data_IF_305940055557
#
_entry.id   IF_305940055557
#
_cell.length_a   1.000
_cell.length_b   1.000
_cell.length_c   1.000
_cell.angle_alpha   90.00
_cell.angle_beta   90.00
_cell.angle_gamma   90.00
#
_symmetry.space_group_name_H-M   'P 1'
#
loop_
_entity.id
_entity.type
_entity.pdbx_description
1 polymer ?
#
# COMPACT_ATOMS: atom_id res chain seq x y z
N UNK A 1 20.65 12.24 12.44
CA UNK A 1 20.43 11.14 11.54
C UNK A 1 19.07 10.22 12.64
N UNK A 2 19.29 9.02 12.24
CA UNK A 2 18.24 8.00 12.21
C UNK A 2 16.86 8.16 13.18
N UNK A 3 17.52 8.14 14.58
CA UNK A 3 15.98 8.04 15.48
C UNK A 3 15.31 8.97 15.58
N UNK A 4 15.55 10.52 15.18
CA UNK A 4 14.67 11.06 15.08
C UNK A 4 14.00 11.22 14.37
N UNK A 5 13.68 10.47 12.89
CA UNK A 5 13.33 10.12 11.69
C UNK A 5 12.00 8.86 12.24
N UNK A 6 12.25 8.69 13.27
CA UNK A 6 11.35 7.12 13.73
C UNK A 6 9.58 7.69 13.37
N UNK A 7 9.34 9.21 14.11
CA UNK A 7 7.95 10.23 14.19
C UNK A 7 7.63 9.78 12.60
N UNK A 8 8.80 10.12 11.95
CA UNK A 8 8.18 10.07 9.99
C UNK A 8 7.61 8.99 9.82
N UNK A 9 7.52 7.42 10.38
CA UNK A 9 7.26 6.48 9.66
C UNK A 9 6.18 6.65 9.90
N UNK A 10 5.21 6.43 8.55
CA UNK A 10 3.76 6.37 9.03
C UNK A 10 3.17 4.88 9.05
N UNK A 11 2.48 5.02 10.01
CA UNK A 11 2.27 3.33 11.13
C UNK A 11 1.24 2.68 10.13
N UNK A 12 0.29 3.76 9.40
CA UNK A 12 -0.42 2.95 8.81
C UNK A 12 0.31 1.98 7.37
N UNK A 13 0.99 2.63 6.57
CA UNK A 13 2.22 1.90 5.98
C UNK A 13 2.69 0.70 6.32
N UNK A 14 2.96 1.41 7.76
CA UNK A 14 4.24 0.05 8.44
C UNK A 14 3.75 -1.41 8.66
N UNK A 15 4.17 -2.28 8.05
CA UNK A 15 3.43 -3.26 8.41
C UNK A 15 3.45 -4.14 6.88
N UNK A 16 4.09 -5.69 7.24
CA UNK A 16 4.87 -6.56 6.23
C UNK A 16 3.42 -6.55 5.01
N UNK A 17 2.13 -6.12 5.63
CA UNK A 17 0.95 -6.65 4.89
C UNK A 17 1.01 -5.30 3.85
N UNK A 18 0.72 -4.35 4.76
CA UNK A 18 0.28 -2.85 3.87
C UNK A 18 1.32 -2.20 3.11
N UNK A 19 2.26 -2.52 3.40
CA UNK A 19 3.56 -1.99 2.61
C UNK A 19 4.11 -2.62 1.29
N UNK A 20 3.48 -4.06 1.37
CA UNK A 20 3.01 -4.95 0.57
C UNK A 20 2.05 -4.76 -0.57
N UNK A 21 1.11 -4.28 0.08
CA UNK A 21 0.35 -3.60 -0.83
C UNK A 21 0.14 -2.01 -1.47
N UNK A 22 1.26 -1.09 -1.06
CA UNK A 22 1.28 -0.22 -1.41
C UNK A 22 2.74 -0.30 -2.33
N UNK A 23 3.31 -1.50 -1.86
CA UNK A 23 4.20 -1.07 -2.77
C UNK A 23 4.13 -1.89 -4.25
N UNK A 24 3.17 -3.13 -4.13
CA UNK A 24 2.37 -3.21 -5.19
C UNK A 24 1.34 -2.49 -6.13
N UNK A 25 0.79 -1.71 -5.55
CA UNK A 25 -0.29 -0.66 -6.33
C UNK A 25 0.77 0.73 -6.82
N UNK A 26 2.16 0.65 -5.98
CA UNK A 26 3.13 1.89 -6.70
C UNK A 26 3.55 1.55 -7.75
N UNK A 27 3.91 0.81 -7.99
CA UNK A 27 4.33 0.13 -9.69
C UNK A 27 3.42 0.11 -10.56
N UNK A 28 3.93 1.13 -11.93
CA UNK A 28 3.49 1.72 -12.53
C UNK A 28 2.28 0.82 -13.28
N UNK A 29 2.33 -0.44 -13.65
CA UNK A 29 1.49 -1.09 -14.19
C UNK A 29 0.74 -1.81 -13.11
N UNK A 30 0.10 -1.49 -12.14
CA UNK A 30 -0.68 -1.97 -11.23
C UNK A 30 -1.32 -0.84 -10.22
N UNK A 31 -1.45 0.74 -11.14
CA UNK A 31 -2.27 1.70 -10.64
C UNK A 31 -3.43 0.89 -9.68
N UNK A 32 -4.41 -0.08 -11.17
CA UNK A 32 -5.43 -0.42 -10.63
C UNK A 32 -5.55 -1.85 -10.36
N UNK A 33 -5.45 -2.77 -9.18
CA UNK A 33 -5.53 -4.18 -9.15
C UNK A 33 -6.52 -4.71 -9.22
N UNK A 34 -6.27 -5.85 -9.49
CA UNK A 34 -7.98 -6.77 -9.19
C UNK A 34 -7.32 -7.35 -7.99
N UNK A 35 -8.48 -7.29 -6.91
CA UNK A 35 -8.12 -7.74 -5.81
C UNK A 35 -7.72 -9.46 -5.67
N UNK A 36 -8.22 -10.08 -6.44
CA UNK A 36 -7.75 -11.72 -6.69
C UNK A 36 -6.77 -11.63 -7.05
N UNK A 37 -5.91 -11.38 -8.08
CA UNK A 37 -4.53 -10.94 -8.32
C UNK A 37 -4.01 -10.53 -7.14
N UNK A 38 -3.93 -9.44 -6.91
CA UNK A 38 -2.98 -9.16 -5.45
C UNK A 38 -3.18 -10.14 -4.16
N UNK A 39 -3.97 -10.69 -3.96
CA UNK A 39 -4.14 -11.65 -3.14
C UNK A 39 -2.56 -12.97 -3.61
N UNK A 40 -2.84 -13.26 -5.01
CA UNK A 40 -1.98 -14.29 -5.31
C UNK A 40 -0.39 -13.65 -5.24
N UNK A 41 -0.42 -12.29 -5.20
CA UNK A 41 1.03 -11.82 -5.69
C UNK A 41 1.51 -11.95 -4.18
N UNK A 42 0.47 -11.12 -3.02
CA UNK A 42 0.97 -11.25 -1.70
C UNK A 42 1.48 -12.36 -0.86
N UNK A 43 0.39 -13.17 -1.51
CA UNK A 43 0.12 -14.41 -0.66
C UNK A 43 -0.27 -14.08 0.41
N UNK A 44 -1.68 -13.74 0.47
CA UNK A 44 -2.63 -13.75 1.35
C UNK A 44 -4.00 -13.98 1.91
N UNK A 45 -4.65 -14.70 2.90
CA UNK A 45 -6.19 -14.60 2.41
C UNK A 45 -6.84 -13.74 1.81
N UNK A 46 -7.71 -13.64 1.34
CA UNK A 46 -9.14 -12.64 0.79
C UNK A 46 -9.71 -11.91 2.35
N UNK A 47 -9.57 -12.48 3.46
CA UNK A 47 -10.06 -11.81 4.35
C UNK A 47 -8.93 -10.54 5.39
N UNK A 48 -7.57 -11.01 4.91
CA UNK A 48 -6.41 -10.83 6.09
C UNK A 48 -6.39 -9.35 4.16
N UNK A 49 -6.25 -9.76 3.69
CA UNK A 49 -6.37 -8.45 2.43
C UNK A 49 -6.92 -7.47 2.53
N UNK A 50 -8.27 -7.89 3.01
CA UNK A 50 -9.41 -6.96 2.41
C UNK A 50 -9.97 -5.94 4.04
N UNK A 51 -8.88 -6.32 4.95
CA UNK A 51 -9.16 -5.82 6.33
C UNK A 51 -7.94 -4.44 5.49
N UNK A 52 -6.70 -5.28 5.66
CA UNK A 52 -5.63 -4.15 6.12
C UNK A 52 -5.80 -3.10 4.34
N UNK A 53 -6.36 -3.46 3.37
CA UNK A 53 -7.13 -2.63 2.33
C UNK A 53 -7.72 -1.74 2.60
N UNK A 54 -8.63 -1.83 3.66
CA UNK A 54 -9.85 -1.17 4.20
C UNK A 54 -9.26 -0.33 5.43
N UNK A 55 -8.27 -0.34 6.15
CA UNK A 55 -7.07 0.48 7.36
C UNK A 55 -6.68 1.13 5.97
N UNK A 56 -5.90 1.08 4.62
CA UNK A 56 -5.23 1.77 3.69
C UNK A 56 -6.54 3.08 3.22
N UNK A 57 -7.61 2.33 2.91
CA UNK A 57 -8.75 3.40 2.27
C UNK A 57 -9.23 4.09 3.45
N UNK A 58 -9.67 3.93 4.68
CA UNK A 58 -9.96 5.34 5.69
C UNK A 58 -8.90 5.78 5.42
N UNK A 59 -7.18 5.75 4.92
CA UNK A 59 -5.96 6.92 5.36
C UNK A 59 -6.51 7.83 4.42
N UNK A 60 -6.74 7.36 3.29
CA UNK A 60 -7.07 7.95 2.00
C UNK A 60 -6.08 7.55 1.14
N UNK A 61 -5.04 6.29 1.28
CA UNK A 61 -4.46 6.45 0.50
C UNK A 61 -4.90 5.31 -0.70
N UNK A 62 -6.07 4.51 -0.74
CA UNK A 62 -6.12 3.62 -1.66
C UNK A 62 -7.73 3.83 -1.80
N UNK A 63 -8.18 3.87 -2.79
CA UNK A 63 -9.70 3.95 -3.51
C UNK A 63 -9.74 2.48 -4.26
N UNK A 64 -11.41 2.18 -3.59
CA UNK A 64 -11.46 0.42 -3.84
C UNK A 64 -13.12 0.70 -4.61
N UNK A 65 -12.99 0.06 -5.73
CA UNK A 65 -14.25 0.29 -6.93
C UNK A 65 -14.79 -1.11 -6.64
N UNK A 66 -15.83 -0.99 -6.75
CA UNK A 66 -16.29 -2.94 -7.03
C UNK A 66 -17.61 -2.34 -8.11
N UNK A 67 -17.64 -3.67 -8.64
CA UNK A 67 -18.60 -3.55 -10.09
C UNK A 67 -18.66 -5.13 -10.48
N UNK A 68 -19.15 -5.40 -12.03
CA UNK A 68 -19.10 -6.36 -11.85
C UNK A 68 -18.74 -6.90 -13.58
N UNK A 69 -17.95 -8.16 -13.94
CA UNK A 69 -17.71 -8.25 -15.14
C UNK A 69 -18.25 -9.69 -15.11
N UNK A 70 -19.09 -9.85 -16.38
CA UNK A 70 -19.76 -11.14 -16.44
C UNK A 70 -20.34 -11.67 -15.96
N UNK A 71 -21.43 -10.91 -14.70
CA UNK A 71 -22.00 -11.26 -13.73
C UNK A 71 -21.02 -11.41 -12.65
N UNK A 72 -19.85 -11.59 -12.79
CA UNK A 72 -19.04 -11.88 -11.15
C UNK A 72 -18.45 -10.74 -10.67
N UNK A 73 -18.51 -10.52 -9.11
CA UNK A 73 -18.27 -9.45 -8.73
C UNK A 73 -16.74 -8.89 -8.74
N UNK A 74 -15.93 -8.00 -9.27
CA UNK A 74 -14.86 -7.48 -9.49
C UNK A 74 -14.35 -6.57 -8.33
N UNK A 75 -13.69 -6.49 -8.13
CA UNK A 75 -12.78 -5.52 -6.74
C UNK A 75 -11.73 -5.37 -7.41
N UNK A 76 -11.61 -3.84 -7.53
CA UNK A 76 -10.52 -3.11 -8.03
C UNK A 76 -9.81 -2.22 -7.40
N UNK A 77 -8.45 -2.24 -6.90
CA UNK A 77 -7.93 -1.61 -5.91
C UNK A 77 -6.80 -0.76 -6.53
N UNK A 78 -6.99 1.02 -6.21
CA UNK A 78 -5.68 1.47 -6.98
C UNK A 78 -5.16 2.81 -5.93
N UNK A 79 -3.75 2.55 -6.41
CA UNK A 79 -3.40 3.97 -5.17
C UNK A 79 -3.66 5.50 -5.35
N UNK A 80 -4.01 5.82 -4.43
CA UNK A 80 -4.49 7.52 -5.07
C UNK A 80 -3.30 8.37 -4.82
N UNK A 81 -3.49 10.20 -4.89
CA UNK A 81 -2.18 10.94 -5.15
C UNK A 81 -1.64 10.88 -3.82
N UNK A 82 -2.43 10.81 -2.39
CA UNK A 82 -2.57 10.96 -1.11
C UNK A 82 -1.39 10.32 -0.93
N UNK A 83 -1.93 8.56 -1.33
CA UNK A 83 -1.28 7.16 -0.96
C UNK A 83 0.33 7.74 -1.24
N UNK A 84 0.20 7.89 -2.94
CA UNK A 84 1.76 7.94 -3.15
C UNK A 84 2.21 8.95 -2.60
N UNK A 85 2.09 10.11 -2.37
CA UNK A 85 2.49 11.23 -1.61
C UNK A 85 3.03 10.48 -0.34
N UNK A 86 2.24 9.80 0.54
CA UNK A 86 2.46 9.39 1.78
C UNK A 86 3.62 8.42 1.70
N UNK A 87 3.39 6.81 0.83
CA UNK A 87 4.56 6.04 0.40
C UNK A 87 5.70 6.95 -0.22
N UNK A 88 6.02 8.03 -0.83
CA UNK A 88 7.10 8.46 -1.05
C UNK A 88 7.57 9.05 0.99
N UNK A 89 7.06 9.44 0.94
CA UNK A 89 7.23 10.34 2.24
C UNK A 89 7.71 8.81 3.70
N UNK A 90 7.17 7.86 3.56
CA UNK A 90 7.73 6.59 3.65
C UNK A 90 9.15 6.03 3.28
N UNK A 91 9.19 6.06 2.03
CA UNK A 91 10.31 5.41 1.98
C UNK A 91 11.22 6.08 2.24
N UNK A 92 11.55 7.62 2.06
CA UNK A 92 12.45 8.72 2.59
C UNK A 92 12.68 8.90 4.20
N UNK A 93 11.57 8.17 4.92
CA UNK A 93 12.12 8.43 6.30
C UNK A 93 12.86 6.79 6.58
N UNK A 94 12.76 5.72 6.08
CA UNK A 94 12.75 4.35 6.24
C UNK A 94 14.65 4.69 5.49
N UNK A 95 14.62 5.26 4.53
CA UNK A 95 16.23 5.43 3.58
C UNK A 95 17.20 6.90 5.01
N UNK A 96 15.95 7.48 5.51
CA UNK A 96 16.80 8.47 6.31
C UNK A 96 17.67 7.19 7.79
N UNK A 97 16.34 6.72 8.30
CA UNK A 97 17.09 5.75 8.91
C UNK A 97 17.83 4.75 8.91
N UNK A 98 17.72 4.02 7.97
CA UNK A 98 18.97 3.12 7.53
C UNK A 98 20.88 3.52 6.76
N UNK A 99 19.84 4.57 5.65
CA UNK A 99 20.72 4.32 4.55
C UNK A 99 21.49 5.81 5.00
N UNK A 100 21.50 6.91 5.85
CA UNK A 100 21.62 7.97 5.93
C UNK A 100 23.09 7.84 6.07
N UNK A 101 23.94 6.91 6.31
CA UNK A 101 25.13 6.63 6.12
C UNK A 101 26.08 6.50 5.12
N UNK A 102 24.95 6.65 4.50
CA UNK A 102 26.10 6.61 2.69
C UNK A 102 26.31 7.83 2.53
N UNK A 103 25.97 7.94 2.62
CA UNK A 103 26.84 8.95 1.58
C UNK A 103 27.13 8.98 1.57
#
# INVERSE_FOLDING_TARGET
>A
MGLADLGRIDEVIHGRMRLGIMVYLSDADADDADLTEMKTVIEATQGNLSVHIKTLEKAGYVAIDKSFRDNKPLTRVSITREGRRAFSAYLDAIGSLIGGRDE
#
